data_IF_595992560785
#
_entry.id   IF_595992560785
#
_cell.length_a   1.000
_cell.length_b   1.000
_cell.length_c   1.000
_cell.angle_alpha   90.00
_cell.angle_beta   90.00
_cell.angle_gamma   90.00
#
_symmetry.space_group_name_H-M   'P 1'
#
loop_
_entity.id
_entity.type
_entity.pdbx_description
1 polymer ?
#
# COMPACT_ATOMS: atom_id res chain seq x y z
N UNK A 1 -27.35 32.00 16.24
CA UNK A 1 -25.97 31.84 16.31
C UNK A 1 -25.35 30.62 17.19
N UNK A 2 -25.93 30.48 18.39
CA UNK A 2 -25.17 29.95 19.11
C UNK A 2 -25.07 28.45 18.39
N UNK A 3 -25.88 27.68 18.35
CA UNK A 3 -26.22 26.23 16.96
C UNK A 3 -25.32 25.76 16.12
N UNK A 4 -25.37 27.33 15.73
CA UNK A 4 -24.80 26.86 14.27
C UNK A 4 -23.37 27.09 13.98
N UNK A 5 -23.06 28.15 15.02
CA UNK A 5 -21.44 28.30 15.13
C UNK A 5 -20.72 26.98 16.30
N UNK A 6 -21.72 26.32 17.29
CA UNK A 6 -21.75 25.31 17.43
C UNK A 6 -21.20 23.98 16.89
N UNK A 7 -22.22 23.98 15.94
CA UNK A 7 -22.05 23.24 15.08
C UNK A 7 -20.94 23.15 13.57
N UNK A 8 -20.49 24.33 12.97
CA UNK A 8 -19.27 24.29 12.82
C UNK A 8 -17.96 23.79 13.25
N UNK A 9 -17.91 24.24 14.99
CA UNK A 9 -16.87 24.21 15.67
C UNK A 9 -17.26 22.66 15.79
N UNK A 10 -18.09 21.84 15.94
CA UNK A 10 -17.79 20.45 15.83
C UNK A 10 -17.39 19.46 14.77
N UNK A 11 -17.73 20.17 13.41
CA UNK A 11 -17.68 19.62 12.34
C UNK A 11 -16.06 19.91 12.16
N UNK A 12 -15.34 21.09 12.52
CA UNK A 12 -13.93 21.01 11.96
C UNK A 12 -13.73 20.40 13.34
N UNK A 13 -14.13 19.95 14.46
CA UNK A 13 -13.35 18.96 15.50
C UNK A 13 -13.47 17.29 14.85
N UNK A 14 -14.64 17.00 14.40
CA UNK A 14 -14.70 16.08 13.76
C UNK A 14 -13.74 15.62 12.09
N UNK A 15 -13.53 16.74 11.25
CA UNK A 15 -12.66 16.57 10.50
C UNK A 15 -11.08 16.63 11.18
N UNK A 16 -10.77 16.96 12.17
CA UNK A 16 -9.69 16.86 12.56
C UNK A 16 -9.15 15.50 13.10
N UNK A 17 -10.43 15.08 14.15
CA UNK A 17 -10.05 13.42 14.52
C UNK A 17 -10.04 12.19 13.15
N UNK A 18 -10.77 12.61 12.08
CA UNK A 18 -10.74 11.97 10.69
C UNK A 18 -8.94 12.22 10.16
N UNK A 19 -8.95 13.59 10.16
CA UNK A 19 -7.99 13.54 9.52
C UNK A 19 -6.11 13.71 10.58
N UNK A 20 -6.59 13.12 11.80
CA UNK A 20 -5.79 12.66 12.60
C UNK A 20 -5.43 11.23 12.44
N UNK A 21 -6.55 10.51 12.60
CA UNK A 21 -6.62 9.05 12.17
C UNK A 21 -5.76 8.70 11.26
N UNK A 22 -6.42 9.20 9.91
CA UNK A 22 -5.47 9.03 9.04
C UNK A 22 -4.45 8.72 8.90
N UNK A 23 -3.55 9.89 9.12
CA UNK A 23 -2.25 9.67 9.39
C UNK A 23 -1.71 9.15 10.14
N UNK A 24 -2.14 8.97 11.56
CA UNK A 24 -1.52 8.14 12.78
C UNK A 24 -1.74 6.45 11.93
N UNK A 25 -2.57 5.61 11.02
CA UNK A 25 -2.60 4.75 10.89
C UNK A 25 -1.75 4.41 9.89
N UNK A 26 -1.66 5.31 8.83
CA UNK A 26 -0.82 5.40 7.65
C UNK A 26 0.75 5.48 8.05
N UNK A 27 1.28 6.72 8.97
CA UNK A 27 2.33 6.45 9.58
C UNK A 27 2.85 5.36 10.65
N UNK A 28 1.81 5.08 11.44
CA UNK A 28 2.22 3.74 12.03
C UNK A 28 3.02 2.61 11.62
N UNK A 29 3.88 2.25 12.79
CA UNK A 29 4.70 0.91 12.27
C UNK A 29 4.06 -0.70 12.53
N UNK A 30 3.68 -1.23 12.01
CA UNK A 30 2.51 -2.93 12.26
C UNK A 30 3.36 -3.04 12.90
N UNK A 31 4.47 -3.54 13.45
CA UNK A 31 5.20 -4.42 14.40
C UNK A 31 5.35 -3.55 15.77
N UNK A 32 5.43 -2.32 15.64
CA UNK A 32 5.03 -1.35 17.29
C UNK A 32 3.60 -2.08 17.53
N UNK A 33 2.35 -1.83 16.48
CA UNK A 33 1.29 -1.74 16.92
C UNK A 33 1.13 -3.44 17.43
N UNK A 34 1.85 -4.21 16.98
CA UNK A 34 1.41 -5.58 17.67
C UNK A 34 1.90 -5.64 19.35
N UNK A 35 3.36 -5.29 19.73
CA UNK A 35 3.69 -5.33 20.35
C UNK A 35 2.78 -4.36 21.32
N UNK A 36 2.03 -3.10 20.57
CA UNK A 36 1.49 -2.49 21.98
C UNK A 36 -0.22 -3.91 22.40
N UNK A 37 -0.97 -4.36 21.40
CA UNK A 37 -1.85 -5.40 21.45
C UNK A 37 -1.68 -6.53 22.14
N UNK A 38 0.28 -7.14 21.82
CA UNK A 38 0.48 -8.08 23.13
C UNK A 38 0.32 -7.77 24.30
N UNK A 39 0.18 -6.71 24.55
CA UNK A 39 0.55 -5.91 25.89
C UNK A 39 -0.81 -5.75 26.57
N UNK A 40 -1.96 -5.92 25.88
CA UNK A 40 -3.34 -5.60 26.17
C UNK A 40 -4.31 -4.76 26.12
N UNK A 41 -3.51 -3.82 24.92
CA UNK A 41 -4.23 -2.56 24.12
C UNK A 41 -4.93 -2.85 22.98
N UNK A 42 -6.48 -3.10 23.58
CA UNK A 42 -6.92 -3.15 22.14
C UNK A 42 -7.40 -2.18 21.40
N UNK A 43 -7.12 -1.14 21.49
CA UNK A 43 -6.72 0.14 20.90
C UNK A 43 -6.16 -0.24 19.72
N UNK A 44 -4.91 -0.62 20.37
CA UNK A 44 -3.82 -1.04 19.09
C UNK A 44 -3.89 -2.29 18.20
N UNK A 45 -5.11 -3.37 18.75
CA UNK A 45 -5.56 -4.41 17.75
C UNK A 45 -6.25 -4.07 16.70
N UNK A 46 -7.44 -3.06 17.15
CA UNK A 46 -8.42 -2.54 16.20
C UNK A 46 -7.56 -2.03 14.98
N UNK A 47 -6.53 -0.80 15.49
CA UNK A 47 -5.21 -0.16 14.38
C UNK A 47 -4.95 -1.09 13.45
N UNK A 48 -4.24 -2.13 14.43
CA UNK A 48 -3.37 -3.04 13.16
C UNK A 48 -4.58 -4.25 12.08
N UNK A 49 -5.68 -4.24 12.64
CA UNK A 49 -7.10 -4.41 11.69
C UNK A 49 -7.47 -3.61 10.62
N UNK A 50 -7.50 -2.37 10.96
CA UNK A 50 -7.33 -0.97 10.24
C UNK A 50 -6.04 -0.67 8.92
N UNK A 51 -5.24 -1.08 9.36
CA UNK A 51 -4.01 -0.88 8.76
C UNK A 51 -3.88 -2.30 8.06
N UNK A 52 -4.14 -3.24 8.43
CA UNK A 52 -4.42 -4.90 7.07
C UNK A 52 -5.27 -4.18 5.85
N UNK A 53 -6.64 -3.72 6.24
CA UNK A 53 -7.31 -3.09 4.47
C UNK A 53 -7.14 -1.53 4.58
N UNK A 54 -5.97 -0.92 4.41
CA UNK A 54 -6.38 0.72 4.40
C UNK A 54 -6.72 1.43 3.10
N UNK A 55 -7.19 0.27 1.80
CA UNK A 55 -7.99 0.51 0.89
C UNK A 55 -9.64 1.12 1.06
N UNK A 56 -10.27 0.34 1.97
CA UNK A 56 -11.28 0.68 2.56
C UNK A 56 -11.83 1.57 3.81
N UNK A 57 -10.54 1.91 4.83
CA UNK A 57 -10.14 2.54 5.79
C UNK A 57 -10.00 4.04 5.46
N UNK A 58 -9.14 4.16 4.32
CA UNK A 58 -8.78 5.62 3.62
C UNK A 58 -9.61 6.05 2.55
N UNK A 59 -10.43 5.06 2.07
CA UNK A 59 -11.56 5.62 1.42
C UNK A 59 -12.70 6.07 2.37
N UNK A 60 -12.85 5.36 3.24
CA UNK A 60 -14.03 5.89 4.34
C UNK A 60 -13.66 7.03 5.06
N UNK A 61 -12.20 7.47 5.31
CA UNK A 61 -11.75 8.30 5.84
C UNK A 61 -12.33 9.44 4.89
N UNK A 62 -11.38 9.70 3.79
CA UNK A 62 -11.48 10.63 2.82
C UNK A 62 -13.00 10.95 2.21
N UNK A 63 -14.02 10.13 2.25
CA UNK A 63 -15.52 10.42 2.16
C UNK A 63 -15.70 11.07 3.37
N UNK A 64 -15.35 10.97 4.57
CA UNK A 64 -15.97 11.70 5.84
C UNK A 64 -15.32 12.83 5.53
N UNK A 65 -13.72 13.36 5.71
CA UNK A 65 -13.63 14.51 5.45
C UNK A 65 -13.96 15.18 4.62
N UNK A 66 -13.98 15.29 3.49
CA UNK A 66 -14.98 15.53 1.71
C UNK A 66 -16.26 16.21 2.41
N UNK A 67 -17.31 15.27 3.02
CA UNK A 67 -18.35 15.19 3.38
C UNK A 67 -18.30 16.55 4.69
N UNK A 68 -17.52 16.15 5.44
CA UNK A 68 -17.84 17.10 6.71
C UNK A 68 -16.88 18.67 6.17
N UNK A 69 -15.91 18.91 5.32
CA UNK A 69 -15.61 20.10 5.05
C UNK A 69 -16.47 20.51 4.10
N UNK A 70 -17.52 19.61 3.34
CA UNK A 70 -18.56 20.77 2.39
C UNK A 70 -19.71 20.58 3.21
N UNK A 71 -19.96 20.26 3.93
CA UNK A 71 -21.55 20.58 5.09
C UNK A 71 -20.68 21.94 6.14
N UNK A 72 -19.55 21.91 6.50
CA UNK A 72 -18.80 23.28 7.31
C UNK A 72 -18.80 24.01 6.32
N UNK A 73 -18.55 23.98 5.46
CA UNK A 73 -18.72 25.48 3.62
C UNK A 73 -19.60 25.47 3.91
N UNK A 74 -20.71 25.01 3.35
CA UNK A 74 -21.87 25.33 3.42
C UNK A 74 -22.98 25.68 4.18
N UNK A 75 -22.73 25.28 5.51
CA UNK A 75 -23.56 25.83 6.69
C UNK A 75 -22.71 27.15 7.45
N UNK A 76 -21.27 27.38 6.95
CA UNK A 76 -20.64 28.65 7.39
C UNK A 76 -20.92 29.92 6.77
N UNK A 77 -21.24 29.83 5.47
CA UNK A 77 -21.71 30.67 4.34
C UNK A 77 -23.01 31.32 4.14
N UNK A 78 -23.65 30.02 4.25
CA UNK A 78 -25.38 30.69 4.42
C UNK A 78 -26.14 30.51 5.83
N UNK A 79 -25.42 30.72 7.16
CA UNK A 79 -25.64 31.28 8.24
C UNK A 79 -24.98 32.24 8.90
N UNK A 80 -23.32 31.84 9.13
CA UNK A 80 -22.44 33.08 9.53
C UNK A 80 -22.19 34.28 8.57
N UNK A 81 -22.22 34.17 7.29
CA UNK A 81 -21.92 34.62 6.09
C UNK A 81 -22.60 35.62 6.26
N UNK A 82 -24.30 35.60 5.73
CA UNK A 82 -25.41 36.22 5.99
C UNK A 82 -25.25 37.20 6.89
N UNK A 83 -25.33 36.24 8.31
CA UNK A 83 -25.54 37.30 9.39
C UNK A 83 -24.58 38.46 9.85
N UNK A 84 -22.78 38.31 9.40
CA UNK A 84 -22.34 39.47 9.41
C UNK A 84 -22.37 40.06 8.06
N UNK A 85 -23.05 39.92 7.16
CA UNK A 85 -23.50 41.00 6.08
C UNK A 85 -24.56 41.82 6.93
N UNK A 86 -25.50 41.32 7.71
CA UNK A 86 -26.52 42.27 8.21
C UNK A 86 -26.02 43.29 8.98
N UNK A 87 -24.75 43.00 9.51
CA UNK A 87 -24.38 44.09 10.27
C UNK A 87 -22.81 45.00 9.98
N UNK A 88 -22.74 44.33 8.66
CA UNK A 88 -21.62 45.24 7.49
C UNK A 88 -22.07 46.67 7.91
N UNK A 89 -23.21 46.94 7.45
CA UNK A 89 -23.97 48.25 7.12
C UNK A 89 -23.49 49.20 7.88
N UNK A 90 -23.74 48.83 9.29
CA UNK A 90 -23.34 49.42 10.79
C UNK A 90 -22.06 50.04 10.80
N UNK A 91 -20.86 48.88 9.68
CA UNK A 91 -19.02 49.47 9.85
C UNK A 91 -19.26 50.55 8.52
N UNK A 92 -20.11 51.41 7.86
CA UNK A 92 -19.94 51.23 6.88
C UNK A 92 -19.47 50.90 5.33
N UNK A 93 -19.99 49.68 4.95
CA UNK A 93 -19.74 48.78 4.09
C UNK A 93 -21.09 49.11 3.60
N UNK A 94 -21.41 49.34 2.36
CA UNK A 94 -22.79 49.19 1.29
C UNK A 94 -23.61 48.35 1.43
N UNK A 95 -24.54 48.41 1.75
CA UNK A 95 -25.67 47.20 1.30
C UNK A 95 -25.78 46.28 0.02
N UNK A 96 -25.47 46.59 -0.96
CA UNK A 96 -24.96 45.78 -2.33
C UNK A 96 -23.78 45.17 -1.94
N UNK A 97 -22.84 45.72 -1.10
CA UNK A 97 -21.72 44.49 -1.18
C UNK A 97 -21.90 43.88 0.03
N UNK A 98 -22.39 44.12 1.16
CA UNK A 98 -22.42 43.57 2.58
C UNK A 98 -22.63 42.19 2.89
N UNK A 99 -23.50 41.91 1.76
CA UNK A 99 -23.57 40.03 1.54
C UNK A 99 -22.17 39.65 0.77
N UNK A 100 -21.40 40.11 0.11
CA UNK A 100 -20.67 39.46 -0.29
C UNK A 100 -19.38 39.41 0.75
N UNK A 101 -19.13 40.42 0.92
CA UNK A 101 -18.26 40.59 1.42
C UNK A 101 -18.18 40.32 2.97
N UNK A 102 -19.30 40.11 3.89
CA UNK A 102 -19.93 39.26 4.41
C UNK A 102 -19.59 37.58 4.66
N UNK A 103 -19.98 37.29 3.55
CA UNK A 103 -19.89 35.85 2.86
C UNK A 103 -18.38 35.31 2.56
N UNK A 104 -17.79 35.96 2.29
CA UNK A 104 -16.03 36.21 1.86
C UNK A 104 -15.75 36.14 3.53
N UNK A 105 -15.84 37.14 4.01
CA UNK A 105 -14.64 36.99 5.34
C UNK A 105 -14.81 36.01 6.36
N UNK A 106 -16.47 35.42 6.68
CA UNK A 106 -16.72 34.44 6.86
C UNK A 106 -15.98 33.03 6.19
N UNK A 107 -16.09 32.78 5.36
CA UNK A 107 -15.45 31.89 4.37
C UNK A 107 -13.92 31.78 4.43
N UNK A 108 -13.30 32.96 4.44
CA UNK A 108 -12.22 33.03 4.81
C UNK A 108 -11.56 32.60 5.93
N UNK A 109 -12.12 33.12 6.87
CA UNK A 109 -11.82 32.86 8.50
C UNK A 109 -12.35 30.96 8.83
N UNK A 110 -13.37 30.88 8.41
CA UNK A 110 -13.71 29.54 9.09
C UNK A 110 -12.71 28.76 8.25
N UNK A 111 -12.30 28.84 6.60
CA UNK A 111 -11.63 27.96 5.89
C UNK A 111 -10.12 28.06 6.67
N UNK A 112 -9.55 29.27 7.20
CA UNK A 112 -8.23 29.14 7.73
C UNK A 112 -8.08 28.29 9.37
N UNK A 113 -9.23 28.86 9.93
CA UNK A 113 -9.63 28.03 11.23
C UNK A 113 -10.00 26.33 11.11
N UNK A 114 -10.34 25.92 10.33
CA UNK A 114 -10.68 24.73 9.95
C UNK A 114 -9.20 24.20 9.05
N UNK A 115 -8.22 24.77 8.61
CA UNK A 115 -7.14 23.94 8.05
C UNK A 115 -6.52 23.84 9.04
N UNK A 116 -6.24 24.94 9.84
CA UNK A 116 -5.45 24.77 11.16
C UNK A 116 -5.58 23.49 11.98
N UNK A 117 -6.61 23.81 12.57
CA UNK A 117 -7.84 23.41 13.85
C UNK A 117 -7.88 22.11 13.22
N UNK A 118 -8.74 21.82 12.62
CA UNK A 118 -9.20 20.77 11.86
C UNK A 118 -8.21 19.70 10.62
N UNK A 119 -6.79 20.09 10.19
CA UNK A 119 -6.14 19.45 9.81
C UNK A 119 -4.77 19.44 10.32
N UNK A 120 -3.88 20.74 9.67
CA UNK A 120 -2.83 20.71 10.04
C UNK A 120 -2.31 20.24 11.49
N UNK A 121 -3.16 20.69 12.65
CA UNK A 121 -2.17 20.39 14.01
C UNK A 121 -2.59 19.26 14.30
N UNK A 122 -3.99 18.50 13.84
CA UNK A 122 -4.08 17.21 14.26
C UNK A 122 -3.52 16.07 13.60
N UNK A 123 -2.26 16.79 12.32
CA UNK A 123 -1.78 15.96 11.49
C UNK A 123 -0.52 15.59 12.16
N UNK A 124 0.13 16.91 12.58
CA UNK A 124 1.21 16.90 13.79
C UNK A 124 1.55 16.37 14.89
N UNK A 125 0.52 15.96 15.37
CA UNK A 125 -0.17 15.56 16.76
C UNK A 125 -0.04 13.69 15.70
N UNK A 126 -0.41 13.51 14.91
CA UNK A 126 -0.58 12.11 14.66
C UNK A 126 0.98 11.88 14.44
N UNK A 127 1.36 12.61 13.68
CA UNK A 127 3.19 12.10 13.21
C UNK A 127 3.90 12.26 14.56
N UNK A 128 3.93 13.08 15.46
CA UNK A 128 4.84 12.98 16.48
C UNK A 128 4.58 11.77 17.99
N UNK A 129 3.72 10.98 17.73
CA UNK A 129 2.55 9.94 18.32
C UNK A 129 2.12 9.22 18.20
N UNK A 130 2.12 8.43 16.36
CA UNK A 130 1.64 7.76 15.38
C UNK A 130 1.08 6.45 16.20
N UNK A 131 2.05 5.40 16.64
CA UNK A 131 1.00 4.20 17.38
C UNK A 131 0.33 4.69 18.35
N UNK A 132 0.36 5.55 19.74
CA UNK A 132 -0.93 6.25 20.75
C UNK A 132 -1.80 6.59 19.94
N UNK A 133 -1.93 7.60 19.03
CA UNK A 133 -2.92 8.11 18.50
C UNK A 133 -3.66 6.92 17.86
N UNK A 134 -3.52 6.18 17.05
CA UNK A 134 -3.88 5.24 16.36
C UNK A 134 -4.97 4.40 16.80
N UNK A 135 -3.91 3.44 18.35
CA UNK A 135 -4.51 2.95 19.02
C UNK A 135 -5.67 3.91 20.07
N UNK A 136 -5.49 5.00 20.08
CA UNK A 136 -6.42 5.50 20.69
C UNK A 136 -7.83 5.76 20.11
N UNK A 137 -7.88 6.19 18.57
CA UNK A 137 -8.86 7.11 17.67
C UNK A 137 -9.52 5.51 17.40
N UNK A 138 -8.84 4.37 17.05
CA UNK A 138 -9.29 3.38 16.27
C UNK A 138 -10.37 2.36 16.66
N UNK A 139 -11.26 2.70 17.99
CA UNK A 139 -12.39 1.99 17.87
C UNK A 139 -13.31 3.43 17.49
N UNK A 140 -13.00 4.17 17.24
CA UNK A 140 -14.07 5.32 16.98
C UNK A 140 -14.47 5.41 15.27
N UNK A 141 -12.87 4.80 14.69
CA UNK A 141 -12.74 4.53 12.87
C UNK A 141 -13.36 3.28 13.10
N UNK A 142 -13.22 2.49 14.14
CA UNK A 142 -13.82 1.30 13.46
C UNK A 142 -15.71 1.00 13.38
N UNK A 143 -16.30 1.72 14.18
CA UNK A 143 -17.64 2.15 14.36
C UNK A 143 -18.12 2.99 12.73
N UNK A 144 -17.48 4.26 12.75
CA UNK A 144 -17.65 4.64 11.54
C UNK A 144 -17.52 4.48 10.06
N UNK A 145 -16.61 3.23 10.08
CA UNK A 145 -15.93 2.99 8.79
C UNK A 145 -17.08 1.07 8.86
N UNK A 146 -17.99 0.92 9.94
CA UNK A 146 -19.74 -0.26 9.92
C UNK A 146 -20.58 1.28 9.37
N UNK A 147 -20.84 2.16 9.69
CA UNK A 147 -21.66 2.47 9.12
C UNK A 147 -21.50 3.29 7.84
N UNK A 148 -20.15 3.94 7.46
CA UNK A 148 -19.89 4.25 6.14
C UNK A 148 -19.65 3.06 4.97
N UNK A 149 -19.86 2.06 5.62
CA UNK A 149 -19.82 0.62 4.49
C UNK A 149 -20.55 0.58 3.55
N UNK A 150 -21.76 0.86 3.24
CA UNK A 150 -22.88 0.82 2.47
C UNK A 150 -22.47 2.22 1.32
N UNK A 151 -22.32 3.29 1.53
CA UNK A 151 -21.70 4.48 0.56
C UNK A 151 -20.59 4.41 0.43
N UNK A 152 -19.70 3.72 1.32
CA UNK A 152 -18.03 3.25 1.06
C UNK A 152 -18.03 2.22 -0.37
N UNK A 153 -19.01 1.29 0.05
CA UNK A 153 -19.01 0.10 -1.52
C UNK A 153 -19.70 0.85 -2.50
N UNK A 154 -20.71 1.88 -2.71
CA UNK A 154 -21.23 2.05 -3.65
C UNK A 154 -20.58 2.89 -3.94
N UNK A 155 -19.58 3.39 -3.81
CA UNK A 155 -18.13 4.41 -4.05
C UNK A 155 -17.02 3.89 -4.57
N UNK A 156 -16.43 3.04 -4.14
CA UNK A 156 -15.84 1.66 -5.01
C UNK A 156 -16.25 1.13 -5.68
N UNK A 157 -17.40 1.07 -6.17
CA UNK A 157 -18.22 -0.08 -7.15
C UNK A 157 -17.95 0.94 -8.39
N UNK A 158 -18.50 2.25 -8.06
CA UNK A 158 -18.43 3.28 -8.96
C UNK A 158 -16.88 3.84 -9.76
N UNK A 159 -16.24 3.76 -8.77
CA UNK A 159 -14.78 4.09 -9.07
C UNK A 159 -14.27 2.91 -9.99
N UNK A 160 -14.39 2.17 -9.30
CA UNK A 160 -14.00 0.32 -10.30
C UNK A 160 -14.55 0.65 -12.01
N UNK A 161 -16.05 1.09 -11.97
CA UNK A 161 -16.73 0.95 -12.79
C UNK A 161 -16.11 1.91 -13.86
N UNK A 162 -15.77 3.02 -13.44
CA UNK A 162 -14.76 4.25 -14.23
C UNK A 162 -13.33 3.76 -14.57
N UNK A 163 -12.57 3.36 -13.54
CA UNK A 163 -11.25 2.22 -13.80
C UNK A 163 -11.18 1.35 -15.31
N UNK A 164 -12.64 0.58 -15.41
CA UNK A 164 -12.76 -0.61 -16.27
C UNK A 164 -12.98 0.09 -17.73
N UNK A 165 -13.53 1.74 -17.43
CA UNK A 165 -13.75 2.06 -18.96
C UNK A 165 -12.68 2.54 -18.97
N UNK A 166 -11.78 3.04 -18.56
CA UNK A 166 -10.49 3.36 -18.74
C UNK A 166 -9.39 2.21 -18.55
N UNK A 167 -10.33 1.24 -18.84
CA UNK A 167 -9.15 -0.14 -18.86
C UNK A 167 -8.23 -0.12 -18.21
N UNK A 168 -8.18 0.08 -17.09
CA UNK A 168 -7.23 -0.23 -16.00
C UNK A 168 -8.32 -1.28 -14.83
N UNK A 169 -7.99 -2.15 -15.36
CA UNK A 169 -8.90 -3.43 -14.17
C UNK A 169 -7.74 -3.40 -12.73
N UNK A 170 -7.78 -2.76 -11.78
CA UNK A 170 -7.27 -2.81 -10.56
C UNK A 170 -7.35 -3.87 -9.82
N UNK A 171 -6.35 -4.83 -10.64
CA UNK A 171 -5.54 -6.06 -9.35
C UNK A 171 -4.32 -5.64 -9.53
N UNK A 172 -3.45 -4.89 -8.79
CA UNK A 172 -2.39 -4.86 -8.13
C UNK A 172 -2.27 -6.88 -7.57
N UNK A 173 -2.03 -7.73 -8.19
CA UNK A 173 -1.59 -9.05 -7.70
C UNK A 173 -0.28 -8.65 -7.12
N UNK A 174 0.24 -8.51 -5.55
CA UNK A 174 1.48 -7.92 -5.11
C UNK A 174 2.54 -9.24 -5.35
N UNK A 175 2.42 -10.40 -6.63
CA UNK A 175 3.61 -11.01 -7.14
C UNK A 175 4.83 -10.62 -7.27
N UNK A 176 5.32 -10.69 -6.07
CA UNK A 176 6.68 -9.82 -5.95
C UNK A 176 7.16 -10.76 -7.50
N UNK A 177 7.90 -9.73 -8.35
CA UNK A 177 8.34 -10.06 -9.44
C UNK A 177 9.73 -10.78 -9.74
N UNK A 178 10.40 -11.41 -10.14
CA UNK A 178 11.77 -11.82 -10.09
C UNK A 178 12.76 -10.84 -9.83
N UNK A 179 12.50 -9.61 -10.56
CA UNK A 179 13.32 -8.66 -11.11
C UNK A 179 13.17 -7.72 -9.98
N UNK A 180 12.12 -7.86 -8.84
CA UNK A 180 12.15 -7.03 -7.68
C UNK A 180 12.83 -8.11 -6.73
N UNK A 181 12.87 -9.47 -6.58
CA UNK A 181 13.65 -10.14 -5.93
C UNK A 181 15.28 -9.89 -6.32
N UNK A 182 15.31 -9.69 -7.67
CA UNK A 182 17.11 -9.68 -7.60
C UNK A 182 17.87 -8.03 -7.15
N UNK A 183 16.53 -6.78 -7.57
CA UNK A 183 16.89 -5.93 -7.05
C UNK A 183 17.05 -5.72 -5.56
N UNK A 184 15.99 -6.40 -4.70
CA UNK A 184 16.21 -6.58 -3.12
C UNK A 184 17.77 -6.89 -3.19
N UNK A 185 17.56 -8.33 -3.72
CA UNK A 185 19.50 -8.68 -3.69
C UNK A 185 20.71 -8.28 -3.41
N UNK A 186 20.40 -7.35 -4.71
CA UNK A 186 21.35 -5.86 -4.88
C UNK A 186 21.77 -5.15 -4.07
N UNK A 187 20.52 -4.76 -3.16
CA UNK A 187 20.43 -3.53 -2.71
C UNK A 187 21.13 -4.30 -1.18
N UNK A 188 20.72 -5.33 -0.90
CA UNK A 188 20.98 -5.95 0.56
C UNK A 188 22.85 -6.57 0.44
N UNK A 189 23.47 -6.86 -0.84
CA UNK A 189 24.85 -6.67 -0.93
C UNK A 189 25.17 -5.51 -0.98
N UNK A 190 25.07 -4.59 -1.99
CA UNK A 190 25.41 -3.14 -1.75
C UNK A 190 25.46 -2.14 0.26
N UNK A 191 24.13 -2.58 0.56
CA UNK A 191 24.31 -2.56 1.93
C UNK A 191 25.23 -3.06 3.05
N UNK A 192 25.90 -4.53 2.11
CA UNK A 192 26.65 -4.87 3.50
C UNK A 192 26.18 -6.51 4.05
N UNK A 193 24.57 -6.43 4.12
CA UNK A 193 23.94 -7.31 4.50
C UNK A 193 24.14 -8.65 4.17
N UNK A 194 23.96 -9.00 3.16
CA UNK A 194 24.41 -10.27 2.12
C UNK A 194 25.61 -10.22 1.80
N UNK A 195 26.53 -11.03 1.64
CA UNK A 195 27.77 -11.09 0.55
C UNK A 195 27.48 -11.26 -1.06
N UNK A 196 28.48 -10.55 -1.25
CA UNK A 196 27.89 -11.24 -3.11
C UNK A 196 28.22 -12.86 -3.48
N UNK A 197 28.93 -13.52 -2.91
CA UNK A 197 28.93 -15.14 -3.28
C UNK A 197 27.78 -15.14 -2.87
N UNK A 198 26.45 -14.84 -1.87
CA UNK A 198 25.70 -15.48 -1.46
C UNK A 198 24.37 -15.00 -2.64
N UNK A 199 24.74 -13.62 -2.88
CA UNK A 199 23.91 -13.35 -4.06
C UNK A 199 23.79 -13.93 -5.42
N UNK A 200 25.12 -14.54 -5.57
CA UNK A 200 25.64 -15.53 -6.89
C UNK A 200 24.53 -16.75 -6.62
N UNK A 201 25.24 -16.92 -5.05
CA UNK A 201 24.21 -18.73 -5.46
C UNK A 201 22.90 -18.44 -5.29
N UNK A 202 22.23 -17.66 -4.44
CA UNK A 202 20.84 -17.37 -4.75
C UNK A 202 19.91 -17.17 -6.08
N UNK A 203 20.72 -16.02 -6.68
CA UNK A 203 20.48 -15.87 -8.33
C UNK A 203 20.95 -17.25 -8.84
N UNK A 204 21.53 -17.80 -9.08
CA UNK A 204 22.41 -19.20 -9.15
C UNK A 204 20.85 -20.18 -9.38
N UNK A 205 20.39 -20.66 -8.04
CA UNK A 205 19.35 -21.39 -7.40
C UNK A 205 17.85 -20.66 -8.28
N UNK A 206 17.70 -19.35 -8.03
CA UNK A 206 16.79 -19.08 -9.21
C UNK A 206 16.59 -19.45 -10.57
N UNK A 207 17.94 -19.47 -11.40
CA UNK A 207 17.92 -19.81 -12.84
C UNK A 207 18.16 -21.24 -12.58
N UNK A 208 18.15 -22.02 -11.95
CA UNK A 208 18.29 -23.13 -11.87
C UNK A 208 17.08 -24.12 -11.81
N UNK A 209 16.07 -23.91 -11.38
CA UNK A 209 14.26 -23.60 -11.00
C UNK A 209 14.33 -23.73 -12.55
N UNK A 210 14.27 -22.43 -13.42
CA UNK A 210 13.59 -22.40 -14.71
C UNK A 210 14.26 -23.14 -15.58
N UNK A 211 15.14 -23.53 -15.09
CA UNK A 211 16.19 -24.88 -16.12
C UNK A 211 15.81 -25.87 -16.44
N UNK A 212 15.11 -26.31 -17.75
CA UNK A 212 14.59 -27.63 -18.08
C UNK A 212 15.76 -28.46 -17.94
N UNK A 213 15.96 -29.88 -17.55
CA UNK A 213 16.52 -30.67 -17.72
C UNK A 213 17.88 -30.45 -19.28
N UNK A 214 16.87 -30.55 -20.06
CA UNK A 214 18.12 -30.28 -21.55
C UNK A 214 19.18 -29.15 -21.75
N UNK A 215 18.85 -27.92 -20.95
CA UNK A 215 19.65 -27.43 -20.53
C UNK A 215 21.17 -27.87 -19.70
N UNK A 216 21.21 -28.82 -19.06
CA UNK A 216 21.98 -29.32 -18.20
C UNK A 216 22.54 -30.11 -18.36
N UNK A 217 21.60 -31.21 -19.44
CA UNK A 217 21.96 -32.32 -20.33
C UNK A 217 23.18 -31.98 -21.17
N UNK A 218 24.52 -32.96 -20.97
CA UNK A 218 25.04 -33.10 -22.10
C UNK A 218 24.44 -33.97 -23.64
N UNK A 219 24.64 -33.09 -24.74
CA UNK A 219 24.23 -33.00 -25.92
C UNK A 219 24.42 -34.20 -26.45
N UNK A 220 23.40 -35.06 -26.76
CA UNK A 220 23.86 -36.64 -27.04
C UNK A 220 24.31 -37.07 -28.18
N UNK A 221 25.15 -36.33 -28.91
CA UNK A 221 26.47 -35.89 -29.53
C UNK A 221 27.53 -35.99 -29.12
N UNK A 222 28.07 -35.64 -27.91
CA UNK A 222 29.13 -35.17 -27.08
C UNK A 222 29.02 -36.09 -25.66
N UNK A 223 27.92 -36.90 -25.81
CA UNK A 223 27.91 -38.35 -24.89
C UNK A 223 28.90 -39.24 -25.37
N UNK A 224 29.99 -39.76 -24.80
CA UNK A 224 30.73 -40.45 -24.87
C UNK A 224 30.56 -42.40 -24.98
N UNK A 225 29.99 -43.23 -25.91
CA UNK A 225 29.18 -44.02 -25.47
C UNK A 225 30.46 -45.71 -25.79
N UNK A 226 29.97 -46.69 -25.20
CA UNK A 226 30.66 -47.84 -25.38
C UNK A 226 29.73 -49.07 -26.43
N UNK A 227 30.41 -49.53 -27.07
CA UNK A 227 29.61 -50.64 -28.06
C UNK A 227 29.12 -52.13 -27.33
N UNK A 228 28.23 -52.60 -27.51
CA UNK A 228 28.04 -54.05 -27.04
C UNK A 228 28.95 -54.93 -27.10
N UNK A 229 29.64 -54.92 -28.27
CA UNK A 229 31.06 -55.70 -28.91
C UNK A 229 32.02 -55.67 -28.43
N UNK A 230 32.88 -54.25 -27.84
CA UNK A 230 34.02 -53.67 -27.27
C UNK A 230 34.58 -54.74 -26.56
N UNK A 231 35.86 -54.88 -26.53
CA UNK A 231 36.40 -55.99 -25.30
C UNK A 231 36.44 -55.05 -23.78
N UNK A 232 36.45 -55.59 -23.22
CA UNK A 232 36.82 -54.99 -21.54
C UNK A 232 38.22 -54.25 -21.89
N UNK A 233 39.11 -54.54 -21.87
CA UNK A 233 40.61 -54.20 -22.38
C UNK A 233 40.21 -52.78 -23.13
N UNK A 234 39.51 -52.46 -24.41
CA UNK A 234 39.61 -51.39 -25.27
C UNK A 234 38.40 -50.29 -24.43
N UNK A 235 37.68 -50.82 -23.29
CA UNK A 235 36.67 -49.83 -22.51
C UNK A 235 37.35 -49.36 -21.53
N UNK A 236 38.41 -49.81 -20.92
CA UNK A 236 39.48 -49.86 -19.73
C UNK A 236 40.85 -48.72 -20.08
N UNK A 237 40.85 -48.39 -21.95
CA UNK A 237 42.08 -47.80 -22.21
C UNK A 237 41.46 -46.39 -22.16
N UNK A 238 40.16 -46.44 -22.69
CA UNK A 238 39.18 -45.17 -23.11
C UNK A 238 38.84 -44.62 -21.96
N UNK A 239 38.62 -45.24 -20.56
CA UNK A 239 38.29 -44.67 -19.70
C UNK A 239 39.34 -43.93 -18.62
N UNK A 240 40.33 -44.62 -19.03
CA UNK A 240 41.79 -43.70 -18.44
C UNK A 240 41.95 -42.47 -19.47
N UNK A 241 42.13 -42.67 -20.28
CA UNK A 241 42.03 -41.34 -21.30
C UNK A 241 41.36 -40.47 -20.95
N UNK A 242 39.95 -40.42 -20.70
CA UNK A 242 39.07 -39.88 -21.05
C UNK A 242 38.71 -38.86 -19.34
N UNK A 243 38.84 -39.38 -18.39
CA UNK A 243 38.84 -38.53 -17.08
C UNK A 243 37.51 -38.17 -16.57
N UNK A 244 36.70 -39.61 -17.11
CA UNK A 244 35.01 -39.15 -16.40
C UNK A 244 35.34 -39.93 -15.66
N UNK A 245 34.29 -40.03 -14.97
CA UNK A 245 33.99 -40.82 -13.25
C UNK A 245 32.30 -41.82 -13.58
N UNK A 246 31.73 -41.26 -14.68
CA UNK A 246 30.29 -41.65 -14.28
C UNK A 246 30.00 -42.91 -15.81
N UNK A 247 28.48 -43.39 -15.33
CA UNK A 247 28.04 -44.53 -16.13
C UNK A 247 27.94 -43.82 -17.61
N UNK A 248 28.79 -44.84 -18.70
CA UNK A 248 28.52 -44.54 -19.78
C UNK A 248 27.19 -45.40 -20.24
N UNK A 249 26.41 -44.93 -21.26
CA UNK A 249 25.26 -45.54 -21.67
C UNK A 249 26.20 -46.65 -22.84
N UNK A 250 25.86 -47.85 -23.25
CA UNK A 250 26.08 -48.68 -23.85
C UNK A 250 25.06 -48.38 -25.29
N UNK A 251 25.64 -48.28 -26.71
CA UNK A 251 24.80 -48.26 -27.75
C UNK A 251 25.22 -49.38 -28.10
N UNK A 252 23.85 -50.12 -28.44
CA UNK A 252 23.37 -51.15 -28.92
C UNK A 252 23.66 -50.79 -30.51
N UNK A 253 24.19 -52.14 -31.41
CA UNK A 253 25.34 -51.89 -32.77
C UNK A 253 23.75 -51.94 -33.66
N UNK A 254 24.27 -51.01 -34.44
CA UNK A 254 22.64 -50.54 -35.74
C UNK A 254 22.29 -51.49 -36.11
N UNK A 255 20.89 -52.03 -35.49
CA UNK A 255 19.93 -52.79 -36.60
C UNK A 255 20.13 -52.35 -37.58
N UNK A 256 20.79 -52.95 -38.46
CA UNK A 256 20.45 -52.28 -40.00
C UNK A 256 18.76 -52.45 -40.29
N UNK A 257 18.15 -51.51 -39.95
CA UNK A 257 16.95 -51.47 -40.97
C UNK A 257 16.75 -51.53 -42.44
N UNK A 258 16.68 -52.63 -42.57
CA UNK A 258 15.76 -52.77 -44.30
C UNK A 258 14.75 -51.67 -44.16
#
# INVERSE_FOLDING_TARGET
>A
MFLETLLVLLLIGVNGLLAMSELAVVSSRPVRLRSCAERGDRGAEIALRLAEDPGNFLSTVQIGITLVGVLAGAFSGATIGLRLAEVLPEFGIPAAAANEVGVGLVVVGITYLSLIVGELVPKQIALAAPERVASAVAPAMLLLSRVAAPLVWLLDRSGALVLRLIGHSGKRDPAVSDEDIRTLLSEAAGAGVIHRAEKELIGGVMRFSDRRARGLMTPRHAVETARVGETRAEILERFKASGHSSNRPLKKAASTRV
#
